data_IF_930392697247
#
_entry.id   IF_930392697247
#
_cell.length_a   1.000
_cell.length_b   1.000
_cell.length_c   1.000
_cell.angle_alpha   90.00
_cell.angle_beta   90.00
_cell.angle_gamma   90.00
#
_symmetry.space_group_name_H-M   'P 1'
#
loop_
_entity.id
_entity.type
_entity.pdbx_description
1 polymer ?
#
# COMPACT_ATOMS: atom_id res chain seq x y z
N UNK A 1 -37.27 -0.86 9.97
CA UNK A 1 -36.13 -1.79 10.31
C UNK A 1 -34.82 -0.86 11.13
N UNK A 2 -34.99 -0.80 12.62
CA UNK A 2 -33.93 0.08 13.02
C UNK A 2 -32.84 -0.54 13.62
N UNK A 3 -31.57 -0.26 13.03
CA UNK A 3 -30.38 -0.62 13.83
C UNK A 3 -30.57 -0.46 14.98
N UNK A 4 -29.97 -1.83 15.65
CA UNK A 4 -29.54 -1.73 17.96
C UNK A 4 -28.27 -1.22 17.88
N UNK A 5 -28.48 -0.09 19.00
CA UNK A 5 -27.23 0.38 19.41
C UNK A 5 -27.16 1.87 20.38
N UNK A 6 -28.54 2.48 19.71
CA UNK A 6 -28.50 4.07 20.38
C UNK A 6 -30.20 4.29 21.11
N UNK A 7 -29.77 3.57 22.48
CA UNK A 7 -31.41 4.41 23.44
C UNK A 7 -31.00 5.80 23.62
N UNK A 8 -31.16 6.66 22.53
CA UNK A 8 -31.47 8.27 23.11
C UNK A 8 -32.82 8.41 24.02
N UNK A 9 -32.16 9.05 24.88
CA UNK A 9 -33.28 9.01 26.36
C UNK A 9 -34.33 10.18 26.92
N UNK A 10 -35.05 10.24 25.34
CA UNK A 10 -35.86 10.78 25.39
C UNK A 10 -36.63 10.76 23.78
N UNK A 11 -37.93 9.42 24.49
CA UNK A 11 -38.82 9.09 23.33
C UNK A 11 -39.43 10.45 22.13
N UNK A 12 -39.98 11.32 22.35
CA UNK A 12 -40.34 11.99 21.48
C UNK A 12 -39.41 12.97 20.78
N UNK A 13 -38.02 13.11 21.00
CA UNK A 13 -37.33 13.86 19.96
C UNK A 13 -36.89 12.70 19.14
N UNK A 14 -36.68 11.69 19.07
CA UNK A 14 -36.59 10.27 18.25
C UNK A 14 -37.91 9.93 17.06
N UNK A 15 -39.19 9.90 17.81
CA UNK A 15 -40.07 10.57 16.56
C UNK A 15 -40.28 11.42 15.84
N UNK A 16 -39.58 12.32 16.08
CA UNK A 16 -39.32 13.72 15.38
C UNK A 16 -38.22 13.59 14.26
N UNK A 17 -37.29 12.94 14.83
CA UNK A 17 -35.87 12.68 14.15
C UNK A 17 -36.13 11.90 13.10
N UNK A 18 -36.87 10.83 13.16
CA UNK A 18 -37.36 9.86 12.40
C UNK A 18 -38.12 10.18 10.85
N UNK A 19 -39.41 11.38 11.44
CA UNK A 19 -39.73 12.28 9.99
C UNK A 19 -39.21 12.92 9.15
N UNK A 20 -37.97 13.62 10.21
CA UNK A 20 -37.00 14.17 9.43
C UNK A 20 -36.13 13.81 8.63
N UNK A 21 -35.43 12.42 9.27
CA UNK A 21 -34.75 11.68 8.33
C UNK A 21 -35.49 11.25 6.66
N UNK A 22 -36.65 10.77 7.20
CA UNK A 22 -37.61 10.54 5.36
C UNK A 22 -37.61 11.48 4.55
N UNK A 23 -37.79 12.93 5.00
CA UNK A 23 -37.57 14.26 4.11
C UNK A 23 -36.45 15.05 3.48
N UNK A 24 -35.48 14.09 4.53
CA UNK A 24 -33.65 14.75 4.19
C UNK A 24 -33.73 14.02 3.32
N UNK A 25 -33.59 12.77 3.26
CA UNK A 25 -33.45 11.33 2.04
C UNK A 25 -33.83 11.64 0.60
N UNK A 26 -35.11 12.67 0.69
CA UNK A 26 -35.84 12.81 -0.65
C UNK A 26 -35.40 14.13 -1.40
N UNK A 27 -34.79 14.64 -0.44
CA UNK A 27 -33.85 16.00 -1.39
C UNK A 27 -33.19 15.86 -1.88
N UNK A 28 -33.62 16.29 -3.46
CA UNK A 28 -32.37 15.91 -4.98
C UNK A 28 -30.70 16.56 -4.78
N UNK A 29 -31.09 18.06 -3.60
CA UNK A 29 -29.81 19.05 -4.25
C UNK A 29 -29.01 18.73 -2.75
N UNK A 30 -27.79 19.05 -3.12
CA UNK A 30 -26.75 18.71 -1.77
C UNK A 30 -26.74 19.89 -1.20
N UNK A 31 -26.93 21.63 -1.93
CA UNK A 31 -27.55 22.68 -0.84
C UNK A 31 -28.73 22.18 -0.36
N UNK A 32 -29.65 21.85 -0.30
CA UNK A 32 -30.73 21.49 0.60
C UNK A 32 -30.56 20.57 1.57
N UNK A 33 -29.58 19.90 1.16
CA UNK A 33 -29.63 18.27 2.30
C UNK A 33 -28.68 19.66 3.64
N UNK A 34 -27.46 20.38 3.24
CA UNK A 34 -26.48 20.44 3.70
C UNK A 34 -26.85 21.50 4.63
N UNK A 35 -28.32 22.55 3.99
CA UNK A 35 -29.02 23.19 5.29
C UNK A 35 -29.95 22.55 6.00
N UNK A 36 -30.39 21.43 5.52
CA UNK A 36 -31.34 21.00 6.65
C UNK A 36 -30.61 20.17 7.43
N UNK A 37 -29.64 19.86 7.66
CA UNK A 37 -28.41 19.23 8.58
C UNK A 37 -28.03 20.23 9.43
N UNK A 38 -27.71 21.68 9.29
CA UNK A 38 -27.18 22.45 10.00
C UNK A 38 -28.30 22.80 10.92
N UNK A 39 -29.66 23.31 10.54
CA UNK A 39 -30.56 23.62 11.13
C UNK A 39 -30.91 22.15 12.38
N UNK A 40 -30.57 21.41 11.89
CA UNK A 40 -31.03 20.17 12.78
C UNK A 40 -29.96 20.08 13.88
N UNK A 41 -28.45 20.37 13.96
CA UNK A 41 -27.27 20.64 14.57
C UNK A 41 -27.49 21.78 15.47
N UNK A 42 -28.10 22.70 14.80
CA UNK A 42 -29.01 23.99 15.76
C UNK A 42 -29.64 23.63 17.07
N UNK A 43 -30.11 22.47 16.81
CA UNK A 43 -31.31 22.49 17.88
C UNK A 43 -31.13 21.21 18.61
N UNK A 44 -30.20 20.71 18.42
CA UNK A 44 -29.62 19.43 19.46
C UNK A 44 -28.43 19.43 19.99
N UNK A 45 -27.83 18.63 20.90
CA UNK A 45 -26.43 18.59 21.58
C UNK A 45 -25.55 17.73 20.74
N UNK A 46 -25.85 17.45 19.64
CA UNK A 46 -25.17 16.53 18.58
C UNK A 46 -23.68 17.17 18.10
N UNK A 47 -22.68 17.03 18.63
CA UNK A 47 -21.55 17.53 18.52
C UNK A 47 -20.78 16.51 18.17
N UNK A 48 -21.06 15.45 17.48
CA UNK A 48 -20.03 14.32 17.01
C UNK A 48 -20.17 14.52 15.63
N UNK A 49 -19.01 15.06 14.80
CA UNK A 49 -18.91 14.44 13.55
C UNK A 49 -19.23 13.02 12.71
N UNK A 50 -19.02 11.76 13.25
CA UNK A 50 -19.48 11.19 13.12
C UNK A 50 -20.64 10.37 12.58
N UNK A 51 -21.77 11.55 13.45
CA UNK A 51 -23.20 11.65 12.94
C UNK A 51 -23.32 11.58 11.82
N UNK A 52 -22.87 13.14 11.33
CA UNK A 52 -23.07 13.65 9.88
C UNK A 52 -22.45 12.80 8.51
N UNK A 53 -21.27 12.19 9.27
CA UNK A 53 -20.57 11.34 8.30
C UNK A 53 -21.18 10.23 7.57
N UNK A 54 -22.04 9.33 8.48
CA UNK A 54 -22.91 7.94 8.01
C UNK A 54 -24.05 8.49 7.52
N UNK A 55 -25.03 10.20 7.92
CA UNK A 55 -25.87 10.48 7.24
C UNK A 55 -25.51 10.94 5.71
N UNK A 56 -24.52 11.20 5.75
CA UNK A 56 -24.43 12.20 4.13
C UNK A 56 -23.57 11.04 3.01
N UNK A 57 -23.33 9.92 3.46
CA UNK A 57 -22.68 8.25 2.60
C UNK A 57 -21.53 9.26 2.37
N UNK A 58 -20.71 9.53 3.23
CA UNK A 58 -19.32 9.81 3.78
C UNK A 58 -18.48 8.70 3.34
N UNK A 59 -17.57 8.96 2.77
CA UNK A 59 -16.74 7.76 2.49
C UNK A 59 -16.51 6.94 3.55
N UNK A 60 -16.56 5.57 3.71
CA UNK A 60 -16.21 4.52 4.71
C UNK A 60 -15.33 4.39 4.14
N UNK A 61 -13.58 4.27 4.30
CA UNK A 61 -12.71 3.73 4.19
C UNK A 61 -12.18 2.58 4.99
N UNK A 62 -12.82 1.38 4.59
CA UNK A 62 -12.65 0.01 5.03
C UNK A 62 -11.62 -0.95 4.77
N UNK A 63 -11.12 -0.51 3.92
CA UNK A 63 -9.57 -1.71 3.45
C UNK A 63 -8.27 -0.51 2.96
N UNK A 64 -7.07 -1.39 3.48
CA UNK A 64 -6.27 -0.70 2.96
C UNK A 64 -5.50 -1.84 2.70
N UNK A 65 -4.80 -1.21 1.03
CA UNK A 65 -4.02 -1.89 0.27
C UNK A 65 -2.68 -1.45 0.06
N UNK A 66 -1.51 -2.36 0.23
CA UNK A 66 0.18 -1.89 0.03
C UNK A 66 0.30 -2.13 -1.31
N UNK A 67 0.86 -1.94 -1.91
CA UNK A 67 2.69 -2.13 -2.73
C UNK A 67 3.72 -3.22 -1.55
N UNK A 68 4.75 -3.73 -2.07
CA UNK A 68 5.28 -4.24 -1.13
C UNK A 68 6.45 -3.67 -1.67
N UNK A 69 6.70 -3.67 -2.68
CA UNK A 69 8.96 -3.54 -2.76
C UNK A 69 8.73 -1.31 -3.03
N UNK A 70 9.59 -0.75 -2.52
CA UNK A 70 9.71 0.27 -2.10
C UNK A 70 8.90 1.22 -1.36
N UNK A 71 7.35 0.67 -0.85
CA UNK A 71 6.50 1.24 -0.18
C UNK A 71 6.51 0.29 1.39
N UNK A 72 6.53 -0.70 1.61
CA UNK A 72 6.88 -1.51 2.86
C UNK A 72 8.28 -2.37 2.83
N UNK A 73 8.52 -2.49 1.85
CA UNK A 73 9.98 -3.31 1.82
C UNK A 73 10.90 -2.42 1.55
N UNK A 74 12.01 -1.62 1.70
CA UNK A 74 13.03 -1.10 1.63
C UNK A 74 14.02 -2.01 0.56
N UNK A 75 13.39 -1.65 -0.37
CA UNK A 75 14.37 -2.72 -1.62
C UNK A 75 14.92 -2.02 -1.85
N UNK A 76 15.86 -1.09 -2.32
CA UNK A 76 16.93 -0.02 -2.24
C UNK A 76 18.21 -0.68 -1.52
N UNK A 77 17.98 -0.11 -0.19
CA UNK A 77 18.79 -0.34 0.97
C UNK A 77 18.75 -2.38 1.28
N UNK A 78 17.86 -3.18 0.62
CA UNK A 78 18.12 -4.33 0.60
C UNK A 78 19.12 -5.27 -0.27
N UNK A 79 18.85 -4.66 -1.76
CA UNK A 79 19.84 -4.69 -2.50
C UNK A 79 20.92 -4.54 -2.01
N UNK A 80 21.39 -3.08 -1.84
CA UNK A 80 22.70 -2.93 -1.55
C UNK A 80 23.42 -3.61 -0.83
N UNK A 81 22.68 -3.83 0.60
CA UNK A 81 23.14 -5.62 1.26
C UNK A 81 23.33 -6.66 1.16
N UNK A 82 22.50 -7.07 0.16
CA UNK A 82 22.85 -7.98 -0.20
C UNK A 82 24.39 -8.13 -1.49
N UNK A 83 24.24 -7.24 -2.14
CA UNK A 83 25.01 -7.32 -2.82
C UNK A 83 26.30 -6.94 -2.29
N UNK A 84 26.95 -6.29 -1.22
CA UNK A 84 27.82 -5.96 -0.01
C UNK A 84 28.46 -7.39 0.65
N UNK A 85 26.88 -8.32 0.80
CA UNK A 85 27.40 -9.45 1.42
C UNK A 85 28.42 -10.45 0.48
N UNK A 86 27.15 -10.57 -1.10
CA UNK A 86 28.00 -11.42 -2.20
C UNK A 86 29.07 -10.75 -2.68
N UNK A 87 29.57 -9.46 -2.64
CA UNK A 87 30.83 -8.64 -2.76
C UNK A 87 32.01 -9.47 -1.97
N UNK A 88 31.73 -9.49 -0.84
CA UNK A 88 32.62 -9.88 -0.24
C UNK A 88 33.03 -11.25 0.13
N UNK A 89 31.44 -12.16 -0.46
CA UNK A 89 32.11 -13.44 -0.66
C UNK A 89 32.41 -13.66 -2.10
N UNK A 90 32.62 -13.43 -3.09
CA UNK A 90 33.18 -13.18 -4.38
C UNK A 90 34.47 -12.98 -4.32
N UNK A 91 35.06 -12.20 -3.39
CA UNK A 91 36.36 -12.00 -3.29
C UNK A 91 37.32 -12.47 -2.19
N UNK A 92 36.27 -13.65 -1.47
CA UNK A 92 37.00 -14.55 -0.70
C UNK A 92 37.18 -15.59 -1.31
N UNK A 93 36.49 -16.09 -2.64
CA UNK A 93 37.09 -16.98 -3.67
C UNK A 93 37.96 -17.09 -4.43
N UNK A 94 38.66 -15.83 -4.51
CA UNK A 94 39.63 -15.31 -5.42
C UNK A 94 40.32 -14.49 -5.08
N UNK A 95 41.91 -14.39 -6.08
CA UNK A 95 42.87 -13.41 -5.46
C UNK A 95 42.71 -12.19 -5.84
N UNK A 96 42.03 -12.14 -6.94
CA UNK A 96 41.82 -10.69 -7.66
C UNK A 96 40.85 -10.14 -7.08
N UNK A 97 41.14 -8.94 -6.78
CA UNK A 97 39.90 -8.20 -6.08
C UNK A 97 39.06 -7.47 -7.31
N UNK A 98 37.83 -7.58 -6.99
CA UNK A 98 36.68 -7.21 -7.36
C UNK A 98 36.29 -5.95 -7.66
N UNK A 99 36.46 -4.89 -8.28
CA UNK A 99 36.35 -3.87 -7.80
C UNK A 99 34.61 -2.96 -7.33
N UNK A 100 34.55 -2.17 -6.66
CA UNK A 100 33.36 -1.67 -6.22
C UNK A 100 32.25 -1.33 -6.90
N UNK A 101 32.99 -0.82 -8.44
CA UNK A 101 31.75 -0.60 -9.43
C UNK A 101 30.90 -1.89 -9.83
N UNK A 102 31.59 -3.09 -9.75
CA UNK A 102 30.44 -4.42 -9.62
C UNK A 102 29.29 -3.89 -8.81
N UNK A 103 28.95 -3.44 -8.10
CA UNK A 103 27.64 -3.12 -6.97
C UNK A 103 26.71 -1.87 -7.96
N UNK A 104 28.07 -1.20 -8.26
CA UNK A 104 26.69 0.47 -8.84
C UNK A 104 26.19 -0.33 -10.26
N UNK A 105 27.19 -0.99 -11.15
CA UNK A 105 27.14 -2.03 -11.96
C UNK A 105 25.51 -2.64 -12.10
N UNK A 106 25.59 -3.76 -11.21
CA UNK A 106 24.79 -4.21 -10.84
C UNK A 106 23.33 -3.39 -10.54
N UNK A 107 23.49 -1.95 -9.68
CA UNK A 107 22.12 -1.09 -9.30
C UNK A 107 21.82 -0.67 -10.80
N UNK A 108 22.69 -0.61 -11.53
CA UNK A 108 22.55 0.28 -12.99
C UNK A 108 21.38 -0.95 -13.79
N UNK A 109 22.34 -1.93 -13.97
CA UNK A 109 21.46 -3.03 -14.86
C UNK A 109 20.68 -3.34 -15.02
N UNK A 110 19.92 -3.79 -12.97
CA UNK A 110 18.58 -4.54 -12.96
C UNK A 110 17.42 -3.45 -12.54
N UNK A 111 18.03 -1.96 -12.99
CA UNK A 111 16.80 -1.52 -13.51
C UNK A 111 15.83 -0.94 -12.52
N UNK A 112 16.08 -1.26 -11.07
CA UNK A 112 14.96 -1.18 -9.99
C UNK A 112 14.13 -2.17 -9.96
N UNK A 113 14.95 -3.29 -10.61
CA UNK A 113 13.43 -4.58 -10.46
C UNK A 113 13.04 -5.15 -11.76
N UNK A 114 13.16 -4.05 -12.71
CA UNK A 114 12.90 -4.38 -14.14
C UNK A 114 13.10 -5.47 -14.88
N UNK A 115 14.52 -5.38 -14.54
CA UNK A 115 15.66 -6.44 -15.34
C UNK A 115 15.56 -7.53 -14.56
N UNK A 116 15.30 -8.84 -14.81
CA UNK A 116 15.41 -10.32 -14.03
C UNK A 116 17.22 -10.44 -13.90
N UNK A 117 17.48 -11.06 -12.47
CA UNK A 117 18.64 -11.38 -12.45
C UNK A 117 19.93 -12.33 -13.47
N UNK A 118 19.03 -12.84 -14.07
CA UNK A 118 19.60 -13.58 -14.89
C UNK A 118 20.68 -12.92 -15.92
N UNK A 119 19.77 -11.72 -16.74
CA UNK A 119 20.49 -11.28 -17.32
C UNK A 119 21.56 -9.79 -16.93
N UNK A 120 20.88 -9.81 -15.73
CA UNK A 120 22.20 -8.70 -15.07
C UNK A 120 23.99 -9.65 -14.63
N UNK A 121 23.07 -11.02 -14.13
CA UNK A 121 24.56 -11.74 -13.84
C UNK A 121 24.80 -11.99 -15.55
N UNK A 122 24.80 -12.56 -15.98
CA UNK A 122 25.17 -12.72 -17.74
C UNK A 122 25.86 -11.53 -18.30
N UNK A 123 25.65 -10.55 -17.72
CA UNK A 123 26.36 -9.46 -18.51
C UNK A 123 27.42 -8.85 -17.74
N UNK A 124 27.13 -9.08 -15.80
CA UNK A 124 28.61 -9.00 -15.22
C UNK A 124 29.73 -10.04 -15.29
N UNK A 125 29.06 -10.89 -15.35
CA UNK A 125 30.22 -12.48 -15.97
C UNK A 125 31.20 -12.06 -16.91
N UNK A 126 30.70 -11.46 -18.09
CA UNK A 126 31.60 -10.78 -19.16
C UNK A 126 32.42 -9.22 -18.73
N UNK A 127 31.84 -8.55 -18.17
CA UNK A 127 32.20 -7.12 -17.30
C UNK A 127 33.52 -7.46 -16.30
N UNK A 128 33.64 -8.70 -15.40
CA UNK A 128 34.47 -8.83 -14.55
C UNK A 128 34.83 -9.98 -14.37
N UNK A 129 35.88 -10.14 -13.93
CA UNK A 129 36.23 -11.50 -13.65
C UNK A 129 36.06 -11.65 -12.66
N UNK A 130 34.80 -12.95 -12.67
CA UNK A 130 33.85 -13.20 -11.33
C UNK A 130 34.26 -14.97 -11.25
N UNK A 131 34.49 -15.30 -9.74
CA UNK A 131 34.74 -16.39 -9.56
C UNK A 131 33.72 -17.54 -10.39
N UNK A 132 32.40 -17.03 -10.26
CA UNK A 132 30.80 -18.25 -10.23
C UNK A 132 30.44 -17.73 -11.34
N UNK A 133 29.98 -18.74 -12.25
CA UNK A 133 28.96 -18.52 -13.07
C UNK A 133 28.15 -17.52 -13.16
N UNK A 134 26.79 -17.08 -13.93
CA UNK A 134 26.04 -16.21 -14.31
C UNK A 134 24.71 -17.26 -13.59
N UNK A 135 24.46 -18.19 -13.53
CA UNK A 135 23.94 -19.81 -13.05
C UNK A 135 23.86 -19.73 -11.52
N UNK A 136 25.30 -19.90 -11.03
CA UNK A 136 25.63 -19.58 -9.59
C UNK A 136 25.38 -18.69 -8.88
N UNK A 137 25.69 -17.43 -9.49
CA UNK A 137 25.22 -16.23 -8.86
C UNK A 137 23.64 -15.72 -8.54
N UNK A 138 22.94 -16.37 -9.59
CA UNK A 138 21.37 -16.19 -9.59
C UNK A 138 20.82 -17.39 -8.96
N UNK A 139 21.24 -18.57 -8.56
CA UNK A 139 21.29 -18.78 -7.34
C UNK A 139 21.21 -18.75 -5.75
N UNK A 140 22.30 -18.29 -6.27
CA UNK A 140 22.81 -17.11 -4.64
C UNK A 140 21.66 -16.00 -4.19
N UNK A 141 21.08 -15.48 -5.26
CA UNK A 141 20.22 -14.33 -5.12
C UNK A 141 19.23 -14.92 -4.83
N UNK A 142 18.39 -15.64 -5.44
CA UNK A 142 17.25 -16.52 -4.97
C UNK A 142 17.18 -17.02 -3.84
N UNK A 143 18.33 -17.89 -3.28
CA UNK A 143 18.38 -18.49 -1.82
C UNK A 143 18.83 -17.34 -1.07
N UNK A 144 19.13 -16.27 -0.86
CA UNK A 144 19.91 -15.74 0.13
C UNK A 144 19.75 -13.92 -0.03
N UNK A 145 18.79 -13.50 -1.20
CA UNK A 145 18.49 -11.99 -1.07
C UNK A 145 17.17 -11.70 0.03
N UNK A 146 16.20 -12.58 0.49
CA UNK A 146 15.40 -12.34 1.38
C UNK A 146 16.30 -12.55 2.67
N UNK A 147 17.57 -13.02 3.25
CA UNK A 147 18.20 -12.68 4.09
C UNK A 147 18.61 -11.21 5.26
N UNK A 148 18.34 -10.49 3.90
CA UNK A 148 19.00 -8.98 3.66
C UNK A 148 17.85 -8.08 3.36
N UNK A 149 16.71 -8.25 3.59
CA UNK A 149 15.46 -7.56 3.44
C UNK A 149 15.23 -6.76 4.93
N UNK A 150 14.56 -5.55 4.36
CA UNK A 150 14.87 -4.28 4.99
C UNK A 150 12.93 -3.93 5.16
N UNK A 151 12.46 -3.43 6.15
CA UNK A 151 11.29 -2.73 6.19
C UNK A 151 11.43 -1.17 6.06
N UNK A 152 10.97 -0.67 5.27
CA UNK A 152 10.75 0.66 5.42
C UNK A 152 10.30 0.91 6.49
N UNK A 153 11.02 2.31 6.98
CA UNK A 153 11.26 2.88 8.43
C UNK A 153 9.39 3.21 8.96
N UNK A 154 8.64 2.96 9.70
CA UNK A 154 7.35 3.11 10.82
C UNK A 154 6.67 1.65 9.72
N UNK A 155 6.83 1.03 9.04
CA UNK A 155 6.16 -0.30 8.38
C UNK A 155 5.14 -1.55 9.32
N UNK A 156 6.05 -2.21 10.13
CA UNK A 156 5.30 -2.52 11.45
C UNK A 156 4.33 -1.75 12.22
N UNK A 157 4.90 -0.38 12.37
CA UNK A 157 4.10 0.21 13.37
C UNK A 157 2.65 1.18 12.63
N UNK A 158 3.04 1.06 11.58
CA UNK A 158 1.49 1.56 10.76
C UNK A 158 0.26 0.51 10.84
N UNK A 159 1.18 -0.83 10.24
CA UNK A 159 0.32 -1.94 9.80
C UNK A 159 -0.39 -2.67 11.73
N UNK A 160 0.32 -2.39 12.54
CA UNK A 160 -0.15 -2.73 13.78
C UNK A 160 -1.03 -1.35 13.97
N UNK A 161 -0.84 -0.52 13.92
CA UNK A 161 -2.12 0.54 14.08
C UNK A 161 -3.33 0.19 13.46
N UNK A 162 -3.10 -0.20 12.10
CA UNK A 162 -4.21 -0.10 10.99
C UNK A 162 -5.39 -1.59 11.32
N UNK A 163 -4.43 -2.43 12.16
CA UNK A 163 -5.31 -3.58 13.03
C UNK A 163 -5.59 -3.31 14.45
N UNK A 164 -5.22 -2.54 14.67
CA UNK A 164 -5.53 -2.05 15.97
C UNK A 164 -7.05 -1.16 15.97
N UNK A 165 -7.18 -0.70 14.78
CA UNK A 165 -7.94 0.22 14.07
C UNK A 165 -9.49 -0.39 13.46
N UNK A 166 -8.87 -2.11 13.46
CA UNK A 166 -10.08 -2.98 12.62
C UNK A 166 -9.88 -2.61 11.17
N UNK A 167 -8.92 -1.93 10.30
CA UNK A 167 -9.14 -1.85 9.12
C UNK A 167 -9.03 -3.62 8.56
N UNK A 168 -9.43 -3.84 7.36
CA UNK A 168 -8.82 -4.66 6.22
C UNK A 168 -7.54 -4.71 5.23
N UNK A 169 -6.72 -5.16 5.64
CA UNK A 169 -5.07 -5.24 5.17
C UNK A 169 -5.05 -6.06 4.28
N UNK A 170 -4.76 -5.72 3.06
CA UNK A 170 -4.07 -5.88 1.79
C UNK A 170 -3.18 -5.41 0.81
N UNK A 171 -2.45 -6.83 0.36
CA UNK A 171 -1.08 -6.39 -0.58
C UNK A 171 -1.73 -6.91 -1.64
N UNK A 172 -0.74 -5.96 -2.49
CA UNK A 172 -0.65 -6.29 -4.21
C UNK A 172 0.50 -6.29 -4.75
N UNK A 173 1.30 -6.56 -5.34
CA UNK A 173 2.55 -6.57 -5.17
C UNK A 173 2.90 -7.55 -6.74
N UNK A 174 3.85 -6.83 -7.34
CA UNK A 174 4.27 -7.51 -8.58
C UNK A 174 5.59 -7.71 -8.76
N UNK A 175 5.67 -9.27 -8.96
CA UNK A 175 7.00 -10.21 -8.79
C UNK A 175 7.28 -11.57 -8.89
N UNK A 176 8.22 -12.23 -9.20
CA UNK A 176 8.17 -13.72 -8.57
C UNK A 176 7.47 -14.23 -7.68
N UNK A 177 6.63 -15.12 -7.01
CA UNK A 177 6.21 -15.72 -5.85
C UNK A 177 6.86 -16.06 -5.17
N UNK A 178 7.84 -17.03 -5.13
CA UNK A 178 8.97 -17.36 -4.53
C UNK A 178 9.80 -15.89 -3.56
N UNK A 179 10.27 -15.28 -4.41
CA UNK A 179 11.08 -14.03 -4.09
C UNK A 179 10.03 -13.17 -2.89
N UNK A 180 8.78 -12.82 -3.44
CA UNK A 180 8.01 -12.00 -2.98
C UNK A 180 7.74 -12.56 -1.86
N UNK A 181 6.99 -14.35 -1.87
CA UNK A 181 6.79 -14.92 -0.20
C UNK A 181 7.77 -14.31 0.61
N UNK A 182 9.31 -15.06 0.30
CA UNK A 182 10.17 -14.94 1.26
C UNK A 182 10.16 -13.93 1.59
N UNK A 183 10.82 -12.66 0.43
CA UNK A 183 10.47 -11.04 1.17
C UNK A 183 9.77 -10.76 2.43
N UNK A 184 8.30 -10.83 2.18
CA UNK A 184 7.47 -10.98 3.01
C UNK A 184 7.36 -11.82 4.77
N UNK A 185 7.82 -12.93 5.05
CA UNK A 185 8.34 -13.62 5.60
C UNK A 185 9.34 -13.68 6.55
N UNK A 186 10.34 -12.87 5.74
CA UNK A 186 11.67 -12.48 6.39
C UNK A 186 11.22 -11.30 7.02
N UNK A 187 10.71 -10.17 6.35
CA UNK A 187 9.69 -9.25 7.33
C UNK A 187 9.13 -8.93 8.33
N UNK A 188 8.88 -10.30 8.56
CA UNK A 188 7.93 -10.60 9.46
C UNK A 188 6.68 -10.15 9.66
N UNK A 189 5.96 -9.26 8.63
CA UNK A 189 4.62 -8.94 8.21
C UNK A 189 3.69 -9.38 7.48
N UNK A 190 3.83 -10.76 7.28
CA UNK A 190 2.56 -11.69 6.88
C UNK A 190 1.27 -11.63 7.48
N UNK A 191 1.49 -11.71 8.62
CA UNK A 191 0.34 -12.27 9.74
C UNK A 191 -0.54 -10.74 9.93
N UNK A 192 -0.41 -9.50 9.73
CA UNK A 192 -0.78 -7.95 9.04
C UNK A 192 -1.86 -8.53 7.72
N UNK A 193 -1.68 -8.88 6.77
CA UNK A 193 -2.30 -8.97 5.37
C UNK A 193 -3.16 -9.87 5.86
N UNK A 194 -4.91 -9.71 5.41
CA UNK A 194 -5.97 -10.31 5.53
C UNK A 194 -5.62 -10.95 4.00
N UNK A 195 -5.09 -10.01 2.77
CA UNK A 195 -4.97 -11.18 1.83
C UNK A 195 -3.79 -10.56 0.83
N UNK A 196 -3.01 -11.06 0.14
CA UNK A 196 -1.69 -11.04 -0.28
C UNK A 196 -2.07 -12.00 -1.96
N UNK A 197 -1.88 -10.63 -2.62
CA UNK A 197 -1.84 -10.92 -4.40
C UNK A 197 -0.84 -10.93 -4.76
N UNK A 198 -0.15 -11.73 -5.51
CA UNK A 198 1.51 -11.84 -6.33
C UNK A 198 1.00 -11.61 -7.35
N UNK A 199 1.59 -10.92 -8.40
CA UNK A 199 1.41 -11.12 -9.91
C UNK A 199 1.47 -12.23 -10.76
N UNK A 200 2.44 -12.97 -10.47
CA UNK A 200 2.78 -14.28 -10.61
C UNK A 200 2.01 -15.22 -10.26
N UNK A 201 1.22 -15.53 -8.98
CA UNK A 201 0.36 -16.23 -9.23
C UNK A 201 -1.16 -16.24 -9.57
N UNK A 202 -0.97 -14.90 -9.97
CA UNK A 202 -2.45 -14.23 -10.13
C UNK A 202 -2.62 -14.30 -11.88
N UNK A 203 -1.66 -14.20 -12.43
CA UNK A 203 -1.86 -14.37 -13.89
C UNK A 203 -1.83 -12.84 -14.29
N UNK A 204 -2.09 -11.97 -13.37
CA UNK A 204 -2.45 -10.99 -14.43
C UNK A 204 -1.17 -9.91 -13.34
N UNK A 205 -0.76 -8.71 -13.93
CA UNK A 205 -0.38 -7.91 -12.89
C UNK A 205 -0.63 -6.32 -13.06
N UNK A 206 0.34 -5.20 -12.18
CA UNK A 206 0.09 -3.89 -12.09
C UNK A 206 0.65 -3.64 -13.70
N UNK A 207 0.06 -2.48 -14.24
CA UNK A 207 -1.07 -1.47 -13.84
C UNK A 207 -2.78 -1.87 -14.55
N UNK A 208 -2.84 -3.68 -14.75
CA UNK A 208 -4.09 -3.56 -15.09
C UNK A 208 -5.02 -3.52 -13.62
N UNK A 209 -5.56 -2.68 -14.13
CA UNK A 209 -7.09 -2.73 -12.56
C UNK A 209 -7.55 -3.95 -12.34
N UNK A 210 -7.85 -4.81 -12.40
CA UNK A 210 -8.08 -6.47 -12.79
C UNK A 210 -7.90 -6.56 -11.47
N UNK A 211 -6.34 -7.09 -11.27
CA UNK A 211 -5.24 -7.24 -9.82
C UNK A 211 -5.84 -6.46 -8.99
N UNK A 212 -6.39 -5.35 -8.58
CA UNK A 212 -6.89 -4.25 -7.53
C UNK A 212 -8.16 -4.73 -7.60
N UNK A 213 -9.01 -5.36 -8.44
CA UNK A 213 -10.49 -5.38 -8.20
C UNK A 213 -10.62 -6.87 -7.72
N UNK A 214 -9.48 -7.59 -7.92
CA UNK A 214 -9.43 -9.34 -7.33
C UNK A 214 -9.07 -9.40 -5.76
N UNK A 215 -7.75 -7.86 -5.15
CA UNK A 215 -7.69 -8.26 -4.18
C UNK A 215 -9.14 -7.54 -3.25
N UNK A 216 -9.51 -6.44 -3.98
CA UNK A 216 -11.04 -6.11 -3.20
C UNK A 216 -12.16 -7.23 -3.18
N UNK A 217 -12.04 -7.95 -4.02
CA UNK A 217 -13.26 -9.14 -4.15
C UNK A 217 -12.78 -9.82 -2.64
N UNK A 218 -11.69 -10.29 -2.80
CA UNK A 218 -11.30 -11.18 -1.64
C UNK A 218 -11.37 -10.68 -0.18
N UNK A 219 -11.13 -9.22 -0.26
CA UNK A 219 -11.34 -8.74 1.15
C UNK A 219 -12.62 -8.52 1.35
N UNK A 220 -13.92 -8.58 0.53
CA UNK A 220 -14.89 -8.61 0.33
C UNK A 220 -15.22 -6.78 1.06
N UNK A 221 -14.86 -6.05 -0.16
CA UNK A 221 -14.91 -5.10 0.56
C UNK A 221 -15.11 -4.20 -1.56
N UNK A 222 -15.87 -3.14 -1.85
CA UNK A 222 -15.81 -2.44 -2.88
C UNK A 222 -14.77 -1.46 -3.07
N UNK A 223 -14.22 -1.21 -3.89
CA UNK A 223 -12.91 -0.63 -4.60
C UNK A 223 -13.01 0.47 -4.16
N UNK A 224 -14.55 1.35 -4.30
CA UNK A 224 -14.69 2.75 -3.72
C UNK A 224 -14.25 2.66 -2.12
N UNK A 225 -14.47 2.33 -1.46
CA UNK A 225 -14.10 1.41 0.03
C UNK A 225 -12.47 1.66 0.38
N UNK A 226 -11.35 1.72 -0.76
CA UNK A 226 -10.28 0.99 -0.81
C UNK A 226 -9.28 2.25 -0.62
N UNK A 227 -8.29 2.46 0.18
CA UNK A 227 -7.22 3.11 -0.24
C UNK A 227 -6.10 2.17 -0.38
N UNK A 228 -5.55 2.65 -1.32
CA UNK A 228 -4.11 1.48 -2.36
C UNK A 228 -3.28 2.66 -1.79
N UNK A 229 -2.26 2.35 -1.50
CA UNK A 229 -0.95 3.05 -1.13
C UNK A 229 0.44 2.34 -1.67
N UNK A 230 0.95 3.01 -2.71
CA UNK A 230 2.68 2.49 -3.28
C UNK A 230 3.24 3.57 -4.03
N UNK A 231 4.41 3.58 -4.31
CA UNK A 231 5.22 4.58 -4.51
C UNK A 231 5.69 4.58 -6.35
N UNK A 232 4.72 4.15 -6.73
CA UNK A 232 4.73 4.01 -8.94
C UNK A 232 4.03 4.55 -8.74
N UNK A 233 4.14 5.57 -9.63
CA UNK A 233 2.93 6.38 -10.31
C UNK A 233 1.64 5.71 -11.24
N UNK A 234 2.31 4.86 -12.37
CA UNK A 234 1.27 4.13 -13.13
C UNK A 234 1.53 2.87 -12.80
N UNK A 235 1.54 1.98 -12.08
CA UNK A 235 1.39 0.55 -11.91
C UNK A 235 0.65 0.72 -10.19
N UNK A 236 0.83 1.85 -9.33
CA UNK A 236 -0.06 1.61 -8.33
C UNK A 236 -0.84 2.84 -8.35
N UNK A 237 -0.79 4.22 -8.13
CA UNK A 237 -1.65 5.53 -8.41
C UNK A 237 -2.45 5.63 -9.41
N UNK A 238 -2.01 5.87 -10.52
CA UNK A 238 -3.30 5.32 -11.70
C UNK A 238 -3.96 4.05 -11.94
N UNK A 239 -2.89 3.00 -11.73
CA UNK A 239 -4.09 1.82 -12.01
C UNK A 239 -5.20 1.74 -11.00
N UNK A 240 -4.71 1.77 -9.41
CA UNK A 240 -5.84 1.63 -8.51
C UNK A 240 -6.85 3.14 -8.66
N UNK A 241 -6.34 3.92 -9.28
CA UNK A 241 -8.00 4.94 -9.74
C UNK A 241 -8.58 4.37 -10.79
N UNK A 242 -7.89 3.71 -11.45
CA UNK A 242 -8.75 3.13 -12.53
C UNK A 242 -9.63 1.86 -12.78
N UNK A 243 -9.11 0.85 -11.20
CA UNK A 243 -9.75 0.33 -10.27
C UNK A 243 -11.35 0.92 -9.52
N UNK A 244 -10.93 2.18 -9.45
CA UNK A 244 -12.17 3.14 -8.70
C UNK A 244 -11.51 2.93 -7.13
N UNK A 245 -10.47 2.75 -6.99
CA UNK A 245 -9.78 3.00 -5.51
C UNK A 245 -9.27 4.57 -5.19
N UNK A 246 -9.13 4.94 -4.15
CA UNK A 246 -8.39 6.11 -3.49
C UNK A 246 -7.13 5.36 -4.10
N UNK A 247 -6.00 6.42 -4.18
CA UNK A 247 -4.56 6.09 -4.24
C UNK A 247 -3.91 7.14 -3.07
N UNK A 248 -2.96 6.79 -2.41
CA UNK A 248 -2.14 7.89 -1.54
C UNK A 248 -0.64 7.33 -2.39
N UNK A 249 0.30 8.07 -2.85
CA UNK A 249 1.16 8.23 -3.81
C UNK A 249 2.51 8.75 -2.33
N UNK A 250 3.10 7.24 -2.16
CA UNK A 250 4.69 7.56 -1.56
C UNK A 250 5.67 7.65 -2.37
N UNK A 251 5.90 9.16 -1.79
CA UNK A 251 6.86 10.03 -3.07
C UNK A 251 7.79 11.18 -2.13
N UNK A 252 8.82 11.56 -2.75
CA UNK A 252 9.69 12.77 -2.44
C UNK A 252 9.94 13.25 -3.73
N UNK A 253 8.79 13.30 -4.74
CA UNK A 253 8.93 14.26 -5.58
C UNK A 253 7.95 15.22 -5.43
N UNK A 254 8.18 16.59 -5.39
CA UNK A 254 8.00 17.70 -4.70
C UNK A 254 7.64 18.61 -6.58
N UNK A 255 8.12 17.92 -7.00
CA UNK A 255 7.30 18.29 -8.62
C UNK A 255 6.15 17.81 -9.12
N UNK A 256 6.03 16.80 -8.69
CA UNK A 256 4.57 16.10 -8.96
C UNK A 256 3.49 16.23 -8.71
N UNK A 257 2.95 18.23 -8.41
CA UNK A 257 2.19 18.42 -7.88
C UNK A 257 1.34 18.81 -8.91
N UNK A 258 1.05 18.27 -9.60
CA UNK A 258 -0.26 18.41 -10.28
C UNK A 258 -1.60 18.03 -9.71
N UNK A 259 -2.48 18.73 -9.49
CA UNK A 259 -3.77 18.66 -8.41
C UNK A 259 -4.56 17.55 -8.73
N UNK A 260 -4.25 16.59 -9.40
CA UNK A 260 -5.03 15.63 -9.67
C UNK A 260 -3.92 13.92 -10.21
N UNK A 261 -2.97 14.21 -9.16
CA UNK A 261 -2.11 13.02 -9.60
C UNK A 261 -2.36 11.65 -8.53
N UNK A 262 -2.49 12.29 -7.21
CA UNK A 262 -3.06 11.13 -6.34
C UNK A 262 -4.26 11.85 -5.66
N UNK A 263 -5.27 11.02 -5.04
CA UNK A 263 -5.86 11.23 -3.89
C UNK A 263 -5.14 11.83 -2.63
N UNK A 264 -4.13 11.36 -1.85
CA UNK A 264 -3.30 11.79 -1.20
C UNK A 264 -1.82 11.76 -1.77
N UNK A 265 -0.94 12.96 -1.41
CA UNK A 265 0.80 11.96 -1.34
C UNK A 265 1.12 12.33 -0.06
N UNK A 266 2.20 11.43 -0.15
CA UNK A 266 2.65 11.36 1.20
C UNK A 266 4.38 10.98 1.36
N UNK A 267 4.88 11.65 1.78
CA UNK A 267 6.77 11.44 2.27
C UNK A 267 6.96 10.30 3.02
N UNK A 268 6.45 9.64 3.49
CA UNK A 268 6.49 8.55 4.40
C UNK A 268 5.25 8.03 5.13
N UNK A 269 5.38 6.96 5.90
CA UNK A 269 4.29 5.62 6.44
C UNK A 269 3.72 6.81 7.88
N UNK A 270 4.51 7.19 8.31
CA UNK A 270 4.34 8.07 9.59
C UNK A 270 3.29 9.25 9.06
N UNK A 271 3.74 9.63 8.07
CA UNK A 271 2.66 11.27 7.77
C UNK A 271 1.22 10.22 6.92
N UNK A 272 1.29 9.42 6.56
CA UNK A 272 0.18 8.32 6.75
C UNK A 272 -1.17 7.93 7.88
N UNK A 273 -0.23 7.38 8.76
CA UNK A 273 -0.80 7.56 10.18
C UNK A 273 -0.91 8.56 10.70
N UNK A 274 -0.36 9.79 10.52
CA UNK A 274 -0.41 11.05 10.74
C UNK A 274 -2.60 11.60 10.48
N UNK A 275 -2.43 11.26 9.06
CA UNK A 275 -3.80 11.36 8.23
C UNK A 275 -4.91 10.25 9.15
N UNK A 276 -4.45 9.31 8.52
CA UNK A 276 -5.65 7.88 9.09
C UNK A 276 -6.12 8.30 10.67
N UNK A 277 -5.05 8.88 11.25
CA UNK A 277 -5.31 9.26 12.88
C UNK A 277 -6.63 10.82 13.08
N UNK A 278 -5.97 11.79 12.15
CA UNK A 278 -7.09 12.89 12.03
C UNK A 278 -8.43 12.51 11.32
N UNK A 279 -8.56 11.63 10.39
CA UNK A 279 -9.59 11.92 9.72
C UNK A 279 -10.59 10.45 10.01
N UNK A 280 -10.49 9.63 11.13
CA UNK A 280 -10.77 8.22 11.11
C UNK A 280 -11.43 8.14 13.20
N UNK A 281 -11.30 9.38 13.84
CA UNK A 281 -11.83 9.97 14.90
C UNK A 281 -13.10 10.21 14.59
#
# INVERSE_FOLDING_TARGET
>A
MMLPGFKCQKPKLQKQMASFFVHIRRLRDSKAKLWALIEISGKSHLSSCRFLTLLLGGFSMNAILFDLDRTLHDRDASVLQFLKAQHRYLNELQHSAIPYTYIDRFIELECRGYVWKDKVYSTLAQEFSLPLTPEELLLEYVAGFHLHCQEIDEASALLDFLKTKGYKIGMVTNGMSDIQNKTIDSLGIRSYFDTIIISEEAGIKKPDPAIFNMAAEVLGTAPSECLYIGDHYENDILAAQKAGMKAAWLTEDESAVSEHVADLKISSLGELKGYLTTYTL
#
